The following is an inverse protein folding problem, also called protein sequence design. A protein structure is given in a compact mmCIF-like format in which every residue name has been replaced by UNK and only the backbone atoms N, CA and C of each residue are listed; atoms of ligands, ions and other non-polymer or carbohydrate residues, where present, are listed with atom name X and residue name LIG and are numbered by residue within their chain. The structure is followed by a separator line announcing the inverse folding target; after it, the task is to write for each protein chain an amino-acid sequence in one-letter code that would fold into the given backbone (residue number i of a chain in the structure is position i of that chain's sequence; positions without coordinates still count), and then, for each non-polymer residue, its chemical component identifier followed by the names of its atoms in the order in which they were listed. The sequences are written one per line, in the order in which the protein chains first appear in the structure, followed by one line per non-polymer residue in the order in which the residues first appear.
data_IF_535615180511
#
_entry.id   IF_535615180511
#
_cell.length_a   1.000
_cell.length_b   1.000
_cell.length_c   1.000
_cell.angle_alpha   90.00
_cell.angle_beta   90.00
_cell.angle_gamma   90.00
#
_symmetry.space_group_name_H-M   'P 1'
#
loop_
_entity.id
_entity.type
_entity.pdbx_description
1 polymer ?
#
# COMPACT_ATOMS: atom_id res chain seq x y z
N UNK A 1 -6.37 -16.31 21.40
CA UNK A 1 -6.22 -16.71 19.90
C UNK A 1 -6.11 -15.52 18.87
N UNK A 2 -6.75 -14.55 18.65
CA UNK A 2 -6.13 -13.35 17.26
C UNK A 2 -5.38 -12.72 17.82
N UNK A 3 -5.10 -12.34 18.98
CA UNK A 3 -3.82 -11.25 19.28
C UNK A 3 -2.15 -12.18 19.22
N UNK A 4 -2.62 -13.74 19.86
CA UNK A 4 -1.76 -14.38 18.86
C UNK A 4 -1.27 -14.49 17.62
N UNK A 5 -2.18 -14.06 16.73
CA UNK A 5 -2.35 -14.72 15.67
C UNK A 5 -1.97 -13.42 14.64
N UNK A 6 -2.13 -12.52 15.64
CA UNK A 6 -1.74 -10.45 15.10
C UNK A 6 -0.30 -10.80 15.28
N UNK A 7 0.57 -11.23 16.53
CA UNK A 7 1.58 -11.29 17.17
C UNK A 7 2.43 -12.43 15.96
N UNK A 8 2.06 -12.78 15.47
CA UNK A 8 2.74 -14.17 14.72
C UNK A 8 2.73 -13.17 13.07
N UNK A 9 1.29 -12.67 12.92
CA UNK A 9 1.43 -11.82 11.53
C UNK A 9 2.58 -10.76 11.22
N UNK A 10 2.15 -9.68 12.35
CA UNK A 10 3.78 -9.07 12.75
C UNK A 10 4.58 -9.13 12.73
N UNK A 11 4.81 -10.23 12.97
CA UNK A 11 6.52 -10.93 12.88
C UNK A 11 6.73 -11.19 11.79
N UNK A 12 6.17 -12.63 11.25
CA UNK A 12 6.79 -13.25 10.27
C UNK A 12 6.51 -12.02 8.69
N UNK A 13 5.33 -11.27 8.62
CA UNK A 13 4.88 -10.57 7.53
C UNK A 13 3.84 -11.43 6.87
N UNK A 14 3.86 -12.35 6.79
CA UNK A 14 2.74 -13.30 5.78
C UNK A 14 2.25 -14.65 7.22
N UNK A 15 1.05 -15.14 7.11
CA UNK A 15 0.64 -16.36 7.87
C UNK A 15 -0.36 -17.07 6.20
N UNK A 16 -0.58 -18.43 6.73
CA UNK A 16 -1.60 -18.82 5.77
C UNK A 16 -2.96 -19.39 7.35
N UNK A 17 -3.73 -18.86 6.76
CA UNK A 17 -5.27 -19.54 7.84
C UNK A 17 -6.37 -20.35 7.26
N UNK A 18 -7.38 -20.24 7.60
CA UNK A 18 -8.75 -20.54 7.22
C UNK A 18 -9.20 -19.01 6.65
N UNK A 19 -9.79 -18.68 5.77
CA UNK A 19 -10.58 -17.81 4.86
C UNK A 19 -11.18 -16.64 5.93
N UNK A 20 -11.77 -17.52 6.85
CA UNK A 20 -12.61 -16.95 7.78
C UNK A 20 -11.63 -15.95 8.83
N UNK A 21 -10.75 -17.19 9.19
CA UNK A 21 -9.98 -16.13 10.03
C UNK A 21 -9.05 -14.73 9.47
N UNK A 22 -8.67 -15.59 8.25
CA UNK A 22 -8.03 -14.44 7.69
C UNK A 22 -8.68 -13.10 7.45
N UNK A 23 -9.77 -13.03 7.20
CA UNK A 23 -10.42 -11.80 7.11
C UNK A 23 -11.33 -10.82 8.47
N UNK A 24 -10.94 -11.74 9.48
CA UNK A 24 -11.71 -11.57 10.44
C UNK A 24 -9.85 -10.55 11.30
N UNK A 25 -8.76 -11.41 10.82
CA UNK A 25 -7.82 -11.08 11.33
C UNK A 25 -7.02 -9.58 10.94
N UNK A 26 -7.45 -9.32 9.42
CA UNK A 26 -7.35 -8.17 8.99
C UNK A 26 -7.68 -6.99 9.21
N UNK A 27 -8.97 -7.31 9.70
CA UNK A 27 -9.07 -5.49 10.61
C UNK A 27 -8.62 -5.12 11.67
N UNK A 28 -8.11 -6.06 12.59
CA UNK A 28 -6.66 -5.75 13.62
C UNK A 28 -5.31 -5.81 12.98
N UNK A 29 -4.80 -6.56 11.88
CA UNK A 29 -3.78 -6.01 11.05
C UNK A 29 -3.93 -4.83 10.54
N UNK A 30 -4.58 -4.47 10.22
CA UNK A 30 -4.89 -2.68 9.39
C UNK A 30 -4.55 -1.59 10.95
N UNK A 31 -5.66 -2.34 11.71
CA UNK A 31 -5.86 -1.01 13.07
C UNK A 31 -4.70 -0.82 13.92
N UNK A 32 -3.52 -1.90 13.78
CA UNK A 32 -2.47 -1.69 14.32
C UNK A 32 -1.32 -0.81 14.07
N UNK A 33 -1.28 -0.99 12.78
CA UNK A 33 -0.59 -0.31 11.51
C UNK A 33 -0.84 0.94 12.22
N UNK A 34 -2.36 1.43 11.83
CA UNK A 34 -3.06 2.87 11.86
C UNK A 34 -2.58 3.13 13.38
N UNK A 35 -2.79 2.87 14.23
CA UNK A 35 -2.81 2.95 15.20
C UNK A 35 -1.37 3.67 15.83
N UNK A 36 -0.16 3.00 15.07
CA UNK A 36 1.20 2.97 15.54
C UNK A 36 1.64 3.98 14.52
N UNK A 37 1.40 4.13 13.66
CA UNK A 37 1.33 5.38 12.50
C UNK A 37 1.10 6.75 13.46
N UNK A 38 0.13 7.07 13.75
CA UNK A 38 -0.15 8.48 15.11
C UNK A 38 0.98 8.31 16.13
N UNK A 39 1.83 7.57 16.21
CA UNK A 39 2.65 8.04 17.31
C UNK A 39 2.17 8.95 18.35
N UNK A 40 1.46 8.84 19.24
CA UNK A 40 1.09 9.44 20.63
C UNK A 40 0.98 7.99 21.88
N UNK A 41 1.62 8.63 22.96
CA UNK A 41 1.58 7.41 24.21
C UNK A 41 -0.11 6.86 24.47
N UNK A 42 -1.36 7.58 23.91
CA UNK A 42 -2.13 6.83 24.21
C UNK A 42 -2.67 5.68 23.06
N UNK A 43 -1.93 6.16 21.55
CA UNK A 43 -2.04 5.12 21.08
C UNK A 43 -1.32 4.27 21.32
N UNK A 44 0.05 4.02 21.56
CA UNK A 44 1.21 3.21 21.67
C UNK A 44 0.68 2.57 22.52
N UNK A 45 -0.05 2.48 23.77
CA UNK A 45 -0.67 1.67 24.74
C UNK A 45 -2.47 0.95 24.00
N UNK A 46 -2.71 1.73 23.11
CA UNK A 46 -3.77 0.79 22.43
C UNK A 46 -2.41 -0.32 21.79
N UNK A 47 -1.88 0.10 20.72
CA UNK A 47 -1.40 -0.96 20.29
C UNK A 47 -0.63 -1.86 21.32
N UNK A 48 -0.01 -1.57 22.55
CA UNK A 48 0.54 -2.73 23.57
C UNK A 48 -0.23 -3.95 23.71
N UNK A 49 -1.60 -3.23 24.21
CA UNK A 49 -2.92 -4.00 24.49
C UNK A 49 -3.42 -4.80 23.30
N UNK A 50 -3.41 -4.72 22.01
CA UNK A 50 -3.52 -5.56 20.89
C UNK A 50 -2.18 -6.58 20.44
N UNK A 51 -0.78 -6.20 20.80
CA UNK A 51 0.68 -6.97 20.68
C UNK A 51 1.25 -7.32 21.77
N UNK A 52 1.12 -8.39 21.91
CA UNK A 52 1.51 -8.78 23.52
C UNK A 52 3.00 -8.98 23.44
N UNK A 53 3.58 -9.60 22.28
CA UNK A 53 4.73 -10.10 22.13
C UNK A 53 5.93 -8.26 21.53
N UNK A 54 6.57 -8.81 22.80
CA UNK A 54 8.16 -7.03 22.48
C UNK A 54 8.52 -7.52 20.65
N UNK A 55 8.61 -8.31 20.72
CA UNK A 55 9.45 -8.54 19.43
C UNK A 55 8.87 -8.23 18.18
N UNK A 56 7.15 -8.83 18.26
CA UNK A 56 6.31 -7.84 17.04
C UNK A 56 6.24 -6.56 17.01
N UNK A 57 6.44 -6.12 18.52
CA UNK A 57 6.25 -4.47 18.61
C UNK A 57 7.28 -4.07 18.16
N UNK A 58 8.53 -4.45 18.03
CA UNK A 58 9.88 -4.12 17.72
C UNK A 58 9.59 -3.99 16.08
N UNK A 59 9.31 -4.99 15.40
CA UNK A 59 9.31 -5.10 14.17
C UNK A 59 7.98 -4.37 13.16
N UNK A 60 7.48 -3.98 14.10
CA UNK A 60 6.40 -3.17 13.96
C UNK A 60 6.62 -1.36 13.56
N UNK A 61 7.05 -1.08 14.69
CA UNK A 61 7.68 0.15 14.71
C UNK A 61 9.28 0.62 14.16
N UNK A 62 10.21 -0.65 13.87
CA UNK A 62 11.14 -0.58 13.43
C UNK A 62 11.55 -0.91 11.98
N UNK A 63 10.42 -1.58 10.90
CA UNK A 63 10.56 -2.51 10.03
C UNK A 63 9.58 -2.16 9.34
N UNK A 64 8.23 -1.58 9.60
CA UNK A 64 6.80 -1.87 9.34
C UNK A 64 6.27 -0.55 9.00
N UNK A 65 6.58 0.43 9.65
CA UNK A 65 5.93 1.93 10.04
C UNK A 65 6.74 2.66 8.66
N UNK A 66 8.07 2.33 8.83
CA UNK A 66 9.35 3.68 7.71
C UNK A 66 8.34 2.86 6.22
N UNK A 67 8.00 1.76 5.39
CA UNK A 67 7.65 1.04 4.94
C UNK A 67 6.41 2.22 4.59
N UNK A 68 5.26 1.93 5.40
CA UNK A 68 3.76 2.75 5.04
C UNK A 68 3.93 3.79 5.47
N UNK A 69 4.80 4.87 5.33
CA UNK A 69 4.82 6.45 6.47
C UNK A 69 3.59 6.47 4.74
N UNK A 70 3.89 6.39 3.54
CA UNK A 70 3.09 7.19 2.36
C UNK A 70 1.62 6.14 1.88
N UNK A 71 1.40 5.15 2.70
CA UNK A 71 0.55 4.38 2.88
C UNK A 71 -0.47 4.45 4.13
N UNK A 72 -1.61 4.97 3.95
CA UNK A 72 -3.04 5.60 4.16
C UNK A 72 -3.82 4.31 4.80
N UNK A 73 -4.05 3.23 3.94
CA UNK A 73 -4.66 2.14 4.46
C UNK A 73 -4.59 1.14 3.38
N UNK A 74 -5.18 -0.19 3.93
CA UNK A 74 -4.95 -1.43 3.09
C UNK A 74 -3.64 -1.66 3.35
N UNK A 75 -3.19 -2.10 4.47
CA UNK A 75 -1.41 -2.12 4.71
C UNK A 75 -1.51 -4.17 4.77
N UNK A 76 -2.28 -4.62 4.78
CA UNK A 76 -2.57 -5.99 4.17
C UNK A 76 -3.51 -6.38 3.67
N UNK A 77 -3.07 -7.57 2.85
CA UNK A 77 -3.99 -8.08 1.68
C UNK A 77 -4.28 -9.65 2.31
N UNK A 78 -5.75 -10.11 1.86
CA UNK A 78 -5.92 -11.66 1.73
C UNK A 78 -5.92 -12.36 0.58
N UNK A 79 -5.30 -13.29 0.49
CA UNK A 79 -5.13 -13.98 -0.78
C UNK A 79 -5.68 -15.56 -0.31
N UNK A 80 -7.17 -15.59 -0.97
CA UNK A 80 -7.71 -16.98 -1.20
C UNK A 80 -6.54 -18.06 -1.73
N UNK A 81 -6.44 -19.23 -1.61
CA UNK A 81 -5.91 -20.12 -1.74
C UNK A 81 -6.37 -21.32 -2.69
N UNK A 82 -7.58 -21.08 -3.33
CA UNK A 82 -8.63 -21.78 -3.97
C UNK A 82 -8.73 -23.59 -3.64
N UNK A 83 -7.85 -23.04 -2.41
CA UNK A 83 -7.73 -25.00 -1.78
C UNK A 83 -9.02 -25.13 -0.35
N UNK A 84 -9.04 -26.50 0.11
CA UNK A 84 -9.79 -26.87 0.70
C UNK A 84 -8.74 -27.66 2.03
N UNK A 85 -8.81 -27.63 3.17
CA UNK A 85 -8.16 -28.35 4.17
C UNK A 85 -8.64 -29.59 4.26
N UNK A 86 -7.63 -30.65 3.97
CA UNK A 86 -8.31 -32.05 3.76
C UNK A 86 -9.23 -32.92 4.29
N UNK A 87 -8.89 -32.53 5.91
CA UNK A 87 -10.01 -32.97 7.06
C UNK A 87 -11.31 -32.54 7.11
N UNK A 88 -11.08 -31.21 7.13
CA UNK A 88 -12.53 -30.53 7.49
C UNK A 88 -13.03 -29.70 6.55
N UNK A 89 -12.39 -29.38 5.12
CA UNK A 89 -13.08 -28.77 3.82
C UNK A 89 -12.79 -27.48 4.04
N UNK A 90 -12.43 -27.09 5.25
CA UNK A 90 -12.30 -25.27 5.47
C UNK A 90 -11.47 -24.78 4.64
N UNK A 91 -11.85 -23.49 3.54
CA UNK A 91 -11.10 -23.28 2.80
C UNK A 91 -10.25 -22.20 3.02
N UNK A 92 -8.76 -22.17 2.44
CA UNK A 92 -7.42 -21.66 3.12
C UNK A 92 -7.28 -20.03 2.58
N UNK A 93 -6.39 -19.56 2.74
CA UNK A 93 -6.13 -18.13 2.76
C UNK A 93 -4.85 -18.20 3.18
N UNK A 94 -3.99 -16.89 2.35
CA UNK A 94 -2.79 -16.51 2.98
C UNK A 94 -3.27 -15.44 3.44
N UNK A 95 -2.80 -14.45 4.26
CA UNK A 95 -2.75 -12.98 4.85
C UNK A 95 -1.21 -12.86 5.05
N UNK A 96 -1.30 -11.38 4.15
CA UNK A 96 0.11 -10.97 4.28
C UNK A 96 0.11 -9.28 4.44
N UNK A 97 1.03 -8.68 4.69
CA UNK A 97 1.62 -7.22 4.57
C UNK A 97 2.53 -6.83 3.27
N UNK A 98 1.81 -5.69 2.81
CA UNK A 98 2.07 -5.09 1.64
C UNK A 98 3.07 -4.35 1.49
N UNK A 99 3.49 -4.52 0.29
CA UNK A 99 4.92 -4.04 0.04
C UNK A 99 6.82 -4.48 0.62
N UNK A 100 5.91 -5.72 0.77
CA UNK A 100 6.65 -6.46 1.87
C UNK A 100 7.89 -7.24 0.51
N UNK A 101 9.43 -7.84 0.79
CA UNK A 101 10.36 -8.39 0.12
C UNK A 101 9.30 -9.65 0.04
N UNK A 102 9.22 -10.34 -1.41
CA UNK A 102 8.78 -11.26 -1.73
C UNK A 102 6.71 -11.50 -1.69
N UNK A 103 6.09 -10.26 -1.72
CA UNK A 103 4.41 -10.38 -1.82
C UNK A 103 4.14 -11.37 -3.21
N UNK A 104 3.07 -11.97 -2.67
CA UNK A 104 2.39 -12.20 -3.68
C UNK A 104 2.06 -11.65 -4.78
N UNK A 105 1.68 -10.91 -4.73
CA UNK A 105 0.84 -9.72 -5.50
C UNK A 105 1.35 -8.17 -5.32
N UNK A 106 2.05 -7.72 -6.79
CA UNK A 106 2.00 -6.34 -6.43
C UNK A 106 1.39 -5.41 -5.81
N UNK A 107 1.10 -4.86 -5.10
CA UNK A 107 0.57 -4.07 -4.82
C UNK A 107 0.84 -2.16 -5.45
N UNK A 108 -0.01 -1.73 -5.81
CA UNK A 108 -0.29 0.01 -6.40
C UNK A 108 0.81 0.51 -5.53
N UNK A 109 1.54 1.44 -5.77
CA UNK A 109 2.91 1.86 -5.69
C UNK A 109 2.10 3.60 -5.00
N UNK A 110 2.83 3.73 -4.12
CA UNK A 110 1.93 5.11 -3.54
C UNK A 110 2.93 6.00 -3.15
N UNK A 111 3.10 7.30 -2.60
CA UNK A 111 3.92 8.45 -2.76
C UNK A 111 4.30 8.82 -3.72
N UNK A 112 5.91 8.66 -3.68
CA UNK A 112 6.65 9.04 -4.84
C UNK A 112 6.59 7.92 -5.92
N UNK A 113 6.62 6.74 -5.62
CA UNK A 113 6.66 5.79 -6.47
C UNK A 113 5.49 5.38 -7.55
N UNK A 114 4.34 6.29 -6.81
CA UNK A 114 3.09 6.35 -7.29
C UNK A 114 3.18 7.67 -8.70
N UNK A 115 3.77 8.64 -7.98
CA UNK A 115 3.92 9.75 -9.36
C UNK A 115 4.65 9.09 -10.42
N UNK A 116 5.93 8.27 -10.15
CA UNK A 116 6.92 7.97 -11.10
C UNK A 116 6.11 6.53 -12.38
N UNK A 117 5.38 5.91 -11.65
CA UNK A 117 4.45 4.89 -12.43
C UNK A 117 3.21 5.72 -13.66
N UNK A 118 2.90 6.58 -12.31
CA UNK A 118 1.89 7.68 -13.72
C UNK A 118 2.53 8.19 -15.01
N UNK A 119 3.85 8.76 -14.36
CA UNK A 119 4.60 9.76 -15.61
C UNK A 119 5.08 8.49 -16.73
N UNK A 120 5.57 7.29 -16.21
CA UNK A 120 5.78 6.26 -16.75
C UNK A 120 4.47 5.75 -17.78
N UNK A 121 3.59 5.60 -17.11
CA UNK A 121 2.51 5.00 -17.86
C UNK A 121 2.11 6.23 -19.13
N UNK A 122 1.97 7.48 -18.42
CA UNK A 122 1.50 8.83 -19.52
C UNK A 122 2.60 8.95 -20.92
N UNK A 123 3.99 8.38 -20.50
CA UNK A 123 4.71 8.40 -21.67
C UNK A 123 4.57 7.01 -22.39
N UNK A 124 4.51 6.24 -22.33
CA UNK A 124 4.39 4.79 -22.82
C UNK A 124 3.11 4.85 -23.70
N UNK A 125 2.04 5.61 -23.61
CA UNK A 125 0.92 5.10 -24.85
C UNK A 125 0.29 6.24 -24.93
N UNK A 126 -0.42 6.08 -26.05
CA UNK A 126 -1.76 7.48 -26.00
C UNK A 126 -3.31 6.94 -24.81
N UNK A 127 -3.02 6.37 -24.83
CA UNK A 127 -4.00 5.46 -23.83
C UNK A 127 -3.38 5.96 -22.33
N UNK A 128 -2.54 5.54 -22.04
CA UNK A 128 -1.73 6.32 -20.94
C UNK A 128 -2.12 7.68 -20.38
N UNK A 129 -2.09 8.54 -21.70
CA UNK A 129 -1.94 10.05 -21.85
C UNK A 129 -3.37 10.14 -21.21
N UNK A 130 -4.47 9.58 -22.13
CA UNK A 130 -5.89 9.93 -21.93
C UNK A 130 -6.34 9.93 -20.42
N UNK A 131 -5.99 8.71 -19.99
CA UNK A 131 -5.65 7.96 -18.75
C UNK A 131 -5.18 8.77 -17.34
N UNK A 132 -3.89 9.42 -17.58
CA UNK A 132 -3.22 10.15 -16.50
C UNK A 132 -3.30 11.72 -16.53
N UNK A 133 -4.20 12.40 -17.70
CA UNK A 133 -3.69 13.40 -18.28
C UNK A 133 -4.35 14.56 -16.97
N UNK A 134 -5.13 14.45 -16.12
CA UNK A 134 -5.74 15.38 -15.33
C UNK A 134 -4.65 15.75 -14.03
N UNK A 135 -4.08 14.23 -13.56
CA UNK A 135 -3.00 13.64 -12.52
C UNK A 135 -2.04 14.23 -12.88
N UNK A 136 -1.65 14.10 -14.26
CA UNK A 136 -0.72 14.81 -14.48
C UNK A 136 -0.21 16.15 -14.54
N UNK A 137 -1.45 17.37 -15.29
CA UNK A 137 -1.70 18.28 -14.94
C UNK A 137 -1.90 19.26 -13.78
N UNK A 138 -2.24 18.35 -12.91
CA UNK A 138 -2.19 19.08 -11.39
C UNK A 138 -0.97 18.45 -10.85
N UNK A 139 -0.24 17.34 -11.44
CA UNK A 139 1.49 17.38 -10.49
C UNK A 139 2.03 18.78 -11.02
N UNK A 140 2.12 18.98 -12.63
CA UNK A 140 3.34 19.85 -12.85
C UNK A 140 2.37 21.23 -12.32
N UNK A 141 1.25 21.38 -12.27
CA UNK A 141 0.58 22.92 -11.40
C UNK A 141 1.34 23.15 -10.10
N UNK A 142 1.50 21.91 -9.19
CA UNK A 142 1.92 21.89 -8.04
C UNK A 142 2.90 22.65 -7.93
N UNK A 143 2.86 23.47 -6.58
CA UNK A 143 4.05 24.30 -6.68
C UNK A 143 5.54 23.45 -5.98
N UNK A 144 5.53 22.16 -5.74
CA UNK A 144 6.95 21.39 -5.49
C UNK A 144 7.02 20.57 -6.90
N UNK A 145 7.86 21.08 -7.21
CA UNK A 145 7.99 19.61 -8.44
C UNK A 145 8.23 18.18 -7.62
N UNK A 146 7.06 17.73 -8.95
CA UNK A 146 7.33 16.12 -8.36
C UNK A 146 8.49 15.26 -8.35
N UNK A 147 8.75 13.75 -7.78
CA UNK A 147 9.98 13.78 -7.49
C UNK A 147 10.30 12.60 -8.66
N UNK A 148 10.33 13.33 -9.98
CA UNK A 148 11.05 12.41 -11.40
C UNK A 148 12.37 13.14 -11.59
N UNK A 149 12.54 12.41 -12.63
CA UNK A 149 14.11 12.68 -13.18
C UNK A 149 13.68 14.05 -14.14
N UNK A 150 14.71 14.58 -14.31
CA UNK A 150 14.60 16.23 -15.23
C UNK A 150 14.04 15.82 -16.65
N UNK A 151 14.34 15.31 -17.64
CA UNK A 151 14.54 14.71 -18.83
C UNK A 151 12.85 13.88 -18.84
N UNK A 152 11.91 13.25 -17.90
CA UNK A 152 10.61 12.76 -17.48
C UNK A 152 9.93 14.05 -17.75
N UNK A 153 10.49 15.04 -16.73
CA UNK A 153 9.43 16.37 -16.28
C UNK A 153 9.33 17.20 -17.29
N UNK A 154 10.05 17.11 -18.45
CA UNK A 154 10.38 18.14 -19.68
C UNK A 154 9.48 17.59 -20.75
N UNK A 155 9.75 16.25 -21.06
CA UNK A 155 8.65 15.19 -21.87
C UNK A 155 7.40 15.42 -21.28
N UNK A 156 7.41 14.73 -20.03
CA UNK A 156 5.67 15.01 -19.94
C UNK A 156 5.26 16.39 -19.80
N UNK A 157 5.47 17.76 -19.14
CA UNK A 157 5.16 18.84 -19.42
C UNK A 157 4.93 19.26 -21.04
N UNK A 158 6.14 18.53 -22.06
CA UNK A 158 5.60 18.73 -23.81
C UNK A 158 4.44 18.44 -23.93
N UNK A 159 4.46 16.96 -23.53
CA UNK A 159 3.25 16.12 -24.00
C UNK A 159 1.66 16.42 -22.99
N UNK A 160 1.98 17.50 -21.87
CA UNK A 160 0.74 18.05 -21.31
C UNK A 160 0.26 19.34 -21.97
N UNK A 161 1.18 19.87 -22.36
CA UNK A 161 0.83 21.46 -23.31
C UNK A 161 0.20 21.04 -24.55
N UNK A 162 0.38 20.10 -25.40
CA UNK A 162 -0.78 19.81 -26.91
C UNK A 162 -2.11 19.65 -26.16
N UNK A 163 -2.74 19.61 -24.98
CA UNK A 163 -3.43 19.59 -24.71
C UNK A 163 -4.26 20.49 -24.24
N UNK A 164 -3.60 21.68 -23.35
CA UNK A 164 -3.87 23.28 -22.93
C UNK A 164 -4.80 23.79 -24.17
N UNK A 165 -3.71 23.76 -25.51
CA UNK A 165 -4.16 24.45 -26.80
C UNK A 165 -5.65 24.07 -27.26
N UNK A 166 -6.00 22.90 -26.92
CA UNK A 166 -6.65 22.70 -27.30
C UNK A 166 -8.72 23.15 -26.81
N UNK A 167 -8.60 24.00 -25.76
CA UNK A 167 -9.52 24.61 -25.43
C UNK A 167 -9.73 26.29 -25.47
N UNK A 168 -8.79 26.97 -26.60
CA UNK A 168 -9.24 28.06 -26.81
C UNK A 168 -9.41 28.31 -28.27
N UNK A 169 -10.49 27.12 -28.70
CA UNK A 169 -11.70 27.65 -29.99
C UNK A 169 -12.60 26.85 -29.76
N UNK A 170 -13.32 28.02 -28.73
CA UNK A 170 -14.82 27.86 -28.72
C UNK A 170 -15.10 29.94 -28.98
#
# INVERSE_FOLDING_TARGET
MMKDMLNILVRDQKMETSLARAKELQQYAEEVVFLAKKNSPYHDGLVESMLTSPEARRILYERMLPRYQDRHFHFSRVVNLWRYRERDTTPMAIIEYVDRPGELRPANPVGAARKQHVAMEFLQSRRGRRKHLSEMQRMMQSKNSPPLDAAVLERCRFECSKYEVAVDVE
#
